data_IF_213626333233
#
_entry.id   IF_213626333233
#
_cell.length_a   1.000
_cell.length_b   1.000
_cell.length_c   1.000
_cell.angle_alpha   90.00
_cell.angle_beta   90.00
_cell.angle_gamma   90.00
#
_symmetry.space_group_name_H-M   'P 1'
#
loop_
_entity.id
_entity.type
_entity.pdbx_description
1 polymer ?
#
# COMPACT_ATOMS: atom_id res chain seq x y z
N UNK A 1 17.79 2.87 0.72
CA UNK A 1 16.73 2.43 0.64
C UNK A 1 15.60 2.76 0.12
N UNK A 2 14.64 2.34 -0.32
CA UNK A 2 13.79 2.47 -0.77
C UNK A 2 12.21 2.66 0.09
N UNK A 3 12.55 2.30 1.02
CA UNK A 3 11.18 2.36 1.74
C UNK A 3 9.99 2.96 1.48
N UNK A 4 10.65 4.60 1.51
CA UNK A 4 10.16 5.87 1.61
C UNK A 4 9.22 5.50 0.15
N UNK A 5 10.22 5.14 -0.66
CA UNK A 5 9.23 5.02 -1.84
C UNK A 5 8.60 4.21 -2.14
N UNK A 6 8.81 3.37 -1.54
CA UNK A 6 7.76 1.64 -1.69
C UNK A 6 6.19 2.09 -0.73
N UNK A 7 6.44 3.12 0.31
CA UNK A 7 5.15 4.16 1.21
C UNK A 7 4.35 4.72 -0.08
N UNK A 8 5.17 5.69 -0.61
CA UNK A 8 4.11 6.40 -1.66
C UNK A 8 3.85 5.71 -2.68
N UNK A 9 4.15 4.85 -3.37
CA UNK A 9 3.61 3.64 -4.09
C UNK A 9 2.17 3.13 -3.56
N UNK A 10 2.22 2.89 -2.29
CA UNK A 10 1.08 2.37 -1.74
C UNK A 10 -0.20 3.07 -1.55
N UNK A 11 0.71 4.56 -1.12
CA UNK A 11 -0.30 5.25 -0.75
C UNK A 11 -0.82 6.17 -2.45
N UNK A 12 -0.51 6.23 -3.21
CA UNK A 12 -0.84 6.80 -4.52
C UNK A 12 -1.61 5.39 -4.77
N UNK A 13 -1.24 4.40 -4.66
CA UNK A 13 -2.37 3.14 -5.24
C UNK A 13 -3.82 3.35 -4.33
N UNK A 14 -3.45 3.04 -2.85
CA UNK A 14 -4.92 3.77 -2.11
C UNK A 14 -5.43 4.71 -2.77
N UNK A 15 -5.07 5.77 -2.72
CA UNK A 15 -5.53 7.26 -3.44
C UNK A 15 -6.42 7.00 -5.10
N UNK A 16 -5.52 6.69 -5.71
CA UNK A 16 -6.31 6.01 -7.00
C UNK A 16 -7.58 5.02 -6.83
N UNK A 17 -7.68 4.18 -6.12
CA UNK A 17 -8.43 3.00 -5.50
C UNK A 17 -9.95 4.13 -5.21
N UNK A 18 -9.64 4.90 -3.53
CA UNK A 18 -10.55 5.66 -2.92
C UNK A 18 -11.35 6.67 -3.59
N UNK A 19 -10.19 7.46 -4.65
CA UNK A 19 -10.64 8.43 -5.81
C UNK A 19 -11.99 7.81 -6.63
N UNK A 20 -12.49 6.69 -7.10
CA UNK A 20 -13.19 5.69 -7.90
C UNK A 20 -14.54 5.17 -6.92
N UNK A 21 -14.20 4.37 -6.22
CA UNK A 21 -15.32 4.34 -5.57
C UNK A 21 -15.34 4.88 -3.69
N UNK A 22 -14.44 5.67 -2.78
CA UNK A 22 -14.77 6.53 -2.16
C UNK A 22 -14.22 7.87 -1.98
N UNK A 23 -14.90 8.80 -3.03
CA UNK A 23 -13.88 9.78 -3.16
C UNK A 23 -13.89 10.82 -1.67
N UNK A 24 -14.70 10.81 -0.60
CA UNK A 24 -15.12 11.35 0.77
C UNK A 24 -13.48 10.76 1.10
N UNK A 25 -12.89 9.58 0.88
CA UNK A 25 -12.39 9.50 2.09
C UNK A 25 -10.95 9.72 1.80
N UNK A 26 -10.76 10.43 0.36
CA UNK A 26 -9.29 11.06 0.09
C UNK A 26 -8.99 12.24 0.93
N UNK A 27 -9.84 12.71 1.84
CA UNK A 27 -9.60 13.47 2.98
C UNK A 27 -9.44 13.00 4.35
N UNK A 28 -9.30 12.02 4.25
CA UNK A 28 -8.93 11.05 5.63
C UNK A 28 -8.03 10.72 5.59
N UNK A 29 -6.87 11.63 6.02
CA UNK A 29 -4.95 11.29 6.02
C UNK A 29 -4.46 10.13 7.02
N UNK A 30 -5.10 10.20 7.79
CA UNK A 30 -4.46 9.08 8.95
C UNK A 30 -5.55 7.74 8.59
N UNK A 31 -6.28 7.40 7.95
CA UNK A 31 -6.92 6.53 7.53
C UNK A 31 -5.74 5.76 5.99
N UNK A 32 -5.77 6.45 5.23
CA UNK A 32 -4.75 6.14 4.33
C UNK A 32 -3.16 5.89 4.78
N UNK A 33 -2.63 6.77 5.35
CA UNK A 33 -1.53 6.56 6.05
C UNK A 33 -1.56 5.13 6.29
N UNK A 34 -2.34 5.06 7.21
CA UNK A 34 -2.01 3.75 8.01
C UNK A 34 -2.46 2.45 7.19
N UNK A 35 -3.29 2.52 6.30
CA UNK A 35 -3.73 1.38 5.34
C UNK A 35 -2.27 1.41 4.10
N UNK A 36 -1.62 2.53 4.09
CA UNK A 36 -0.67 2.33 3.28
C UNK A 36 0.61 1.82 3.99
N UNK A 37 0.97 1.72 5.17
CA UNK A 37 1.80 1.43 6.40
C UNK A 37 1.54 0.09 5.93
N UNK A 38 0.48 -0.57 6.52
CA UNK A 38 -0.06 -1.82 6.51
C UNK A 38 0.83 -2.35 5.12
N UNK A 39 -0.17 -1.66 4.01
CA UNK A 39 0.09 -2.51 3.05
C UNK A 39 2.25 -2.59 2.51
N UNK A 40 2.75 -2.00 3.30
CA UNK A 40 3.99 -1.79 2.87
C UNK A 40 4.82 -2.51 4.08
N UNK A 41 4.24 -2.86 4.92
CA UNK A 41 4.84 -4.29 6.29
C UNK A 41 4.39 -5.52 5.38
N UNK A 42 2.82 -5.70 4.61
CA UNK A 42 2.78 -7.07 4.30
C UNK A 42 3.76 -7.34 2.80
N UNK A 43 4.31 -5.91 2.12
CA UNK A 43 5.21 -6.74 0.90
C UNK A 43 6.70 -6.45 1.29
N UNK A 44 7.29 -5.83 2.42
CA UNK A 44 7.99 -6.55 3.29
C UNK A 44 8.39 -7.55 3.76
N UNK A 45 7.45 -8.36 4.47
CA UNK A 45 7.10 -9.74 5.16
C UNK A 45 7.00 -10.73 4.03
N UNK A 46 6.11 -10.59 2.84
CA UNK A 46 6.22 -11.13 1.57
C UNK A 46 7.87 -11.55 0.99
N UNK A 47 8.75 -10.11 1.14
CA UNK A 47 9.55 -10.35 0.18
C UNK A 47 11.12 -11.46 1.56
N UNK A 48 10.92 -10.60 2.80
CA UNK A 48 11.91 -11.72 3.69
C UNK A 48 11.31 -13.02 3.47
N UNK A 49 10.02 -13.57 3.19
CA UNK A 49 9.87 -14.84 2.91
C UNK A 49 9.92 -15.85 1.89
N UNK A 50 10.65 -14.33 1.09
CA UNK A 50 10.69 -15.49 -0.78
C UNK A 50 10.03 -15.32 -1.26
N UNK A 51 8.93 -14.36 -1.21
CA UNK A 51 8.02 -14.30 -2.69
C UNK A 51 8.65 -13.08 -3.61
N UNK A 52 8.41 -13.29 -4.86
CA UNK A 52 9.08 -12.60 -5.70
C UNK A 52 8.01 -11.12 -5.82
N UNK A 53 9.04 -9.87 -6.37
CA UNK A 53 8.37 -8.82 -6.26
C UNK A 53 7.01 -8.53 -6.78
N UNK A 54 6.66 -9.10 -7.68
CA UNK A 54 5.33 -9.44 -8.26
C UNK A 54 4.37 -9.88 -7.12
N UNK A 55 4.38 -10.98 -6.83
CA UNK A 55 3.69 -11.43 -5.82
C UNK A 55 3.47 -10.78 -4.27
N UNK A 56 4.65 -10.21 -3.99
CA UNK A 56 4.90 -9.16 -2.98
C UNK A 56 3.72 -7.96 -3.01
N UNK A 57 3.90 -7.76 -4.14
CA UNK A 57 2.90 -6.41 -4.45
C UNK A 57 1.34 -6.61 -4.62
N UNK A 58 1.15 -8.07 -4.95
CA UNK A 58 -0.36 -8.68 -5.27
C UNK A 58 -0.40 -8.80 -3.75
N UNK A 59 0.29 -9.52 -2.76
CA UNK A 59 -0.08 -9.40 -1.34
C UNK A 59 -0.64 -8.38 -0.53
N UNK A 60 0.21 -7.42 -1.16
CA UNK A 60 0.69 -5.65 -0.19
C UNK A 60 -1.07 -5.25 -0.68
N UNK A 61 -1.35 -5.22 -2.06
CA UNK A 61 -2.62 -4.34 -2.71
C UNK A 61 -3.79 -5.57 -1.57
N UNK A 62 -3.53 -6.61 -1.40
CA UNK A 62 -5.14 -7.37 -1.03
C UNK A 62 -5.51 -6.36 0.19
N UNK A 63 -4.12 -6.03 1.29
CA UNK A 63 -4.17 -5.14 2.63
C UNK A 63 -5.10 -3.72 2.17
N UNK A 64 -5.15 -3.12 1.12
CA UNK A 64 -5.77 -2.18 0.87
C UNK A 64 -6.97 -2.02 0.48
#
# INVERSE_FOLDING_TARGET
METKKELSYFRLKLENYLSEHFPEMLSNDPFITARADEALTTYCDAVVQGFSHPEAETMASEVL
#
